data_IF_037986845693
#
_entry.id   IF_037986845693
#
_cell.length_a   1.000
_cell.length_b   1.000
_cell.length_c   1.000
_cell.angle_alpha   90.00
_cell.angle_beta   90.00
_cell.angle_gamma   90.00
#
_symmetry.space_group_name_H-M   'P 1'
#
loop_
_entity.id
_entity.type
_entity.pdbx_description
1 polymer ?
#
# COMPACT_ATOMS: atom_id res chain seq x y z
N UNK A 1 -12.57 3.63 16.01
CA UNK A 1 -11.99 4.82 14.93
C UNK A 1 -11.03 5.84 15.98
N UNK A 2 -10.03 6.05 15.11
CA UNK A 2 -8.74 7.25 15.44
C UNK A 2 -9.07 8.60 14.89
N UNK A 3 -9.53 10.05 15.28
CA UNK A 3 -9.39 10.85 14.70
C UNK A 3 -8.39 11.76 15.31
N UNK A 4 -7.44 12.22 14.37
CA UNK A 4 -6.06 12.83 14.35
C UNK A 4 -6.19 14.26 15.17
N UNK A 5 -5.76 14.35 16.56
CA UNK A 5 -5.84 15.32 17.41
C UNK A 5 -4.84 16.41 16.74
N UNK A 6 -3.82 16.55 15.76
CA UNK A 6 -2.82 17.04 15.27
C UNK A 6 -1.37 16.16 15.79
N UNK A 7 -1.40 15.09 16.32
CA UNK A 7 -0.39 14.48 16.80
C UNK A 7 0.12 13.35 15.47
N UNK A 8 -0.23 13.77 13.92
CA UNK A 8 -0.02 13.02 13.06
C UNK A 8 0.85 11.75 13.26
N UNK A 9 0.50 10.75 14.52
CA UNK A 9 0.59 9.46 14.36
C UNK A 9 -0.17 8.28 13.93
N UNK A 10 0.23 7.41 13.31
CA UNK A 10 -0.80 6.24 12.93
C UNK A 10 -1.14 5.63 13.91
N UNK A 11 -2.15 5.46 13.97
CA UNK A 11 -2.89 4.29 15.40
C UNK A 11 -2.20 3.19 16.07
N UNK A 12 -0.97 2.28 15.30
CA UNK A 12 -0.43 1.34 15.77
C UNK A 12 0.85 1.93 16.70
N UNK A 13 1.20 3.42 16.65
CA UNK A 13 2.52 4.36 17.09
C UNK A 13 1.25 4.73 18.89
N UNK A 14 0.36 4.47 18.68
CA UNK A 14 -0.33 5.09 20.02
C UNK A 14 0.14 3.74 21.65
N UNK A 15 -0.07 4.93 22.16
CA UNK A 15 0.03 4.26 24.16
C UNK A 15 -0.36 2.93 24.09
N UNK A 16 -0.51 1.65 24.76
CA UNK A 16 -0.98 0.56 24.64
C UNK A 16 -2.28 -0.11 23.48
N UNK A 17 -2.10 0.52 22.08
CA UNK A 17 -2.85 0.06 21.47
C UNK A 17 -2.04 -1.43 21.09
N UNK A 18 -0.77 -1.58 20.59
CA UNK A 18 0.12 -2.72 20.42
C UNK A 18 0.13 -3.22 22.16
N UNK A 19 0.38 -4.54 22.16
CA UNK A 19 1.43 -4.59 23.16
C UNK A 19 2.83 -4.61 23.52
N UNK A 20 3.51 -4.45 22.33
CA UNK A 20 5.05 -4.13 22.15
C UNK A 20 4.86 -3.17 20.93
N UNK A 21 5.64 -1.83 21.27
CA UNK A 21 6.11 -1.37 20.27
C UNK A 21 6.54 -2.14 18.93
N UNK A 22 6.22 -1.60 17.69
CA UNK A 22 7.14 -1.68 16.42
C UNK A 22 8.47 -1.47 16.15
N UNK A 23 9.29 -1.85 15.88
CA UNK A 23 10.63 -1.51 15.40
C UNK A 23 10.73 -0.07 14.42
N UNK A 24 11.63 0.39 14.58
CA UNK A 24 11.65 2.15 13.91
C UNK A 24 12.04 1.64 12.54
N UNK A 25 11.51 0.48 11.98
CA UNK A 25 12.66 -0.09 10.93
C UNK A 25 11.38 -0.07 9.79
N UNK A 26 11.43 0.17 8.40
CA UNK A 26 10.77 -0.55 7.18
C UNK A 26 11.21 -0.84 6.23
N UNK A 27 10.95 -2.16 5.45
CA UNK A 27 11.18 -2.42 4.28
C UNK A 27 10.14 -2.03 3.55
N UNK A 28 10.44 -0.94 1.64
CA UNK A 28 9.24 -0.88 1.67
C UNK A 28 9.37 -1.47 0.03
N UNK A 29 8.31 -1.60 -0.51
CA UNK A 29 8.17 -2.58 -2.30
C UNK A 29 7.44 -1.84 -2.99
N UNK A 30 8.05 -1.15 -3.84
CA UNK A 30 7.50 -0.19 -5.07
C UNK A 30 6.35 -1.02 -5.92
N UNK A 31 5.53 -0.08 -6.45
CA UNK A 31 4.58 -0.72 -7.61
C UNK A 31 4.96 -1.27 -8.24
N UNK A 32 3.90 -1.71 -9.61
CA UNK A 32 4.46 -2.87 -10.56
C UNK A 32 3.81 -3.87 -11.11
N UNK A 33 2.59 -3.88 -10.55
CA UNK A 33 1.84 -5.35 -11.50
C UNK A 33 3.02 -6.20 -10.90
N UNK A 34 2.63 -7.77 -11.85
CA UNK A 34 3.21 -9.14 -11.59
C UNK A 34 4.74 -8.73 -11.51
N UNK A 35 5.39 -7.76 -12.34
CA UNK A 35 6.56 -8.00 -12.19
C UNK A 35 7.57 -7.75 -10.76
N UNK A 36 6.77 -6.53 -10.02
CA UNK A 36 6.72 -6.19 -8.76
C UNK A 36 6.51 -7.50 -7.88
N UNK A 37 5.10 -8.19 -8.11
CA UNK A 37 4.91 -9.20 -7.00
C UNK A 37 6.33 -10.27 -6.84
N UNK A 38 7.04 -10.50 -8.11
CA UNK A 38 7.60 -11.17 -8.28
C UNK A 38 8.79 -10.83 -7.79
N UNK A 39 9.28 -9.93 -8.13
CA UNK A 39 10.74 -9.38 -7.16
C UNK A 39 10.55 -9.09 -6.00
N UNK A 40 9.53 -8.83 -5.60
CA UNK A 40 8.85 -8.50 -3.73
C UNK A 40 9.12 -10.37 -3.51
N UNK A 41 8.28 -10.82 -3.67
CA UNK A 41 8.67 -12.41 -3.15
C UNK A 41 10.43 -12.73 -3.33
N UNK A 42 10.73 -12.34 -4.43
CA UNK A 42 12.28 -12.71 -4.17
C UNK A 42 13.14 -12.19 -2.63
N UNK A 43 12.69 -10.78 -2.56
CA UNK A 43 13.24 -10.07 -1.62
C UNK A 43 12.86 -10.50 -0.39
N UNK A 44 11.49 -10.65 -0.47
CA UNK A 44 10.93 -11.35 1.08
C UNK A 44 11.72 -12.57 1.52
N UNK A 45 12.12 -13.71 0.22
CA UNK A 45 12.50 -14.83 0.53
C UNK A 45 14.17 -14.42 1.16
N UNK A 46 14.68 -13.57 0.31
CA UNK A 46 16.06 -12.80 0.91
C UNK A 46 16.38 -12.90 2.42
N UNK A 47 15.34 -11.85 2.78
CA UNK A 47 15.30 -11.23 4.16
C UNK A 47 14.69 -12.45 5.15
N UNK A 48 13.65 -13.61 4.66
CA UNK A 48 13.84 -14.68 5.36
C UNK A 48 14.97 -15.58 5.67
N UNK A 49 15.43 -15.65 4.36
CA UNK A 49 16.89 -16.64 4.64
C UNK A 49 17.78 -16.11 5.40
N UNK A 50 17.97 -14.60 5.38
CA UNK A 50 18.99 -13.95 5.78
C UNK A 50 18.51 -13.74 8.09
N UNK A 51 17.16 -14.55 7.91
CA UNK A 51 16.62 -14.02 9.88
C UNK A 51 16.23 -12.32 9.60
N UNK A 52 16.23 -12.11 8.77
CA UNK A 52 15.90 -10.43 9.10
C UNK A 52 14.60 -9.65 9.29
N UNK A 53 13.42 -10.40 8.73
CA UNK A 53 11.62 -10.37 8.53
C UNK A 53 11.75 -10.22 10.69
N UNK A 54 11.93 -10.63 11.41
CA UNK A 54 11.75 -10.49 12.93
C UNK A 54 12.16 -9.02 13.41
N UNK A 55 13.48 -8.83 12.99
CA UNK A 55 13.71 -7.48 12.78
C UNK A 55 13.15 -5.52 12.00
N UNK A 56 12.27 -6.46 11.24
CA UNK A 56 11.63 -5.16 10.66
C UNK A 56 10.50 -5.13 11.00
N UNK A 57 10.01 -3.68 11.02
CA UNK A 57 8.91 -3.38 12.21
C UNK A 57 7.66 -3.12 11.08
N UNK A 58 8.10 -2.64 9.62
CA UNK A 58 7.18 -2.57 8.70
C UNK A 58 7.15 -3.16 7.45
N UNK A 59 5.90 -3.60 6.81
CA UNK A 59 6.24 -4.03 5.33
C UNK A 59 5.41 -3.21 4.63
N UNK A 60 5.70 -1.94 3.87
CA UNK A 60 5.45 -1.09 2.88
C UNK A 60 5.14 -1.68 1.58
N UNK A 61 3.80 -1.67 1.29
CA UNK A 61 4.05 -1.50 -0.23
C UNK A 61 2.21 -1.41 -1.30
N UNK A 62 2.82 -1.50 -2.31
CA UNK A 62 1.41 -1.12 -3.22
C UNK A 62 1.73 -1.64 -4.61
N UNK A 63 0.43 -1.85 -5.23
CA UNK A 63 -0.15 -2.31 -6.18
C UNK A 63 0.32 -3.91 -6.68
N UNK A 64 1.18 -4.10 -7.21
CA UNK A 64 1.95 -5.82 -7.21
C UNK A 64 2.44 -6.01 -5.96
N UNK A 65 3.19 -5.44 -5.47
CA UNK A 65 3.89 -5.54 -4.24
C UNK A 65 2.71 -6.13 -3.34
N UNK A 66 1.53 -5.05 -2.89
CA UNK A 66 0.70 -5.72 -1.64
C UNK A 66 0.23 -6.90 -2.27
N UNK A 67 0.47 -7.75 -3.29
CA UNK A 67 -0.21 -8.86 -3.55
C UNK A 67 0.50 -9.87 -3.16
N UNK A 68 1.69 -9.79 -3.29
CA UNK A 68 2.88 -10.62 -2.44
C UNK A 68 2.77 -10.49 -1.05
N UNK A 69 2.86 -8.96 -0.64
CA UNK A 69 3.31 -9.01 0.93
C UNK A 69 1.70 -9.65 1.86
N UNK A 70 0.54 -8.90 1.52
CA UNK A 70 -0.58 -9.53 1.55
C UNK A 70 -0.27 -10.70 1.74
N UNK A 71 -0.11 -11.88 0.60
CA UNK A 71 -0.13 -13.37 0.44
C UNK A 71 0.87 -13.63 1.69
N UNK A 72 1.83 -13.29 1.39
CA UNK A 72 3.00 -13.28 2.63
C UNK A 72 2.73 -13.39 4.06
N UNK A 73 2.19 -12.43 4.52
CA UNK A 73 1.85 -12.10 5.32
C UNK A 73 0.67 -12.95 6.39
N UNK A 74 -0.77 -12.97 5.74
CA UNK A 74 -1.77 -13.61 5.71
C UNK A 74 -1.84 -15.24 5.69
N UNK A 75 -1.07 -15.62 4.58
CA UNK A 75 -1.46 -17.54 4.95
C UNK A 75 -0.27 -17.81 5.53
N UNK A 76 -1.27 -18.84 6.12
CA UNK A 76 -0.59 -19.47 7.61
C UNK A 76 0.68 -20.25 7.87
N UNK A 77 0.95 -20.36 6.19
CA UNK A 77 3.00 -21.26 5.87
C UNK A 77 3.32 -20.42 4.70
N UNK A 78 3.08 -18.88 5.04
CA UNK A 78 3.49 -18.18 4.02
C UNK A 78 5.05 -17.89 3.77
N UNK A 79 5.85 -17.96 4.47
CA UNK A 79 7.19 -18.64 4.88
C UNK A 79 7.79 -19.67 3.86
N UNK A 80 7.19 -21.07 4.07
CA UNK A 80 7.10 -21.83 3.33
C UNK A 80 6.97 -21.82 2.04
N UNK A 81 5.81 -20.94 1.89
CA UNK A 81 5.79 -20.82 0.41
C UNK A 81 6.56 -19.73 -0.10
N UNK A 82 7.61 -19.59 0.35
CA UNK A 82 8.05 -18.75 -1.12
C UNK A 82 8.94 -19.42 -1.31
N UNK A 83 9.35 -20.58 -0.72
CA UNK A 83 10.39 -21.57 -1.22
C UNK A 83 11.65 -21.45 -1.37
N UNK A 84 12.77 -21.84 -1.80
CA UNK A 84 14.35 -21.58 -1.82
C UNK A 84 15.00 -20.78 -2.18
N UNK A 85 16.24 -19.74 -1.85
CA UNK A 85 16.93 -18.97 -2.45
C UNK A 85 17.76 -19.97 -3.67
N UNK A 86 17.48 -19.20 -4.71
CA UNK A 86 18.17 -19.71 -6.10
C UNK A 86 19.31 -18.88 -6.59
N UNK A 87 20.64 -18.56 -6.65
CA UNK A 87 21.32 -18.12 -6.91
C UNK A 87 21.42 -17.68 -8.45
N UNK A 88 22.18 -16.34 -8.82
CA UNK A 88 21.85 -16.36 -9.97
C UNK A 88 22.33 -16.63 -11.32
N UNK A 89 23.37 -17.29 -11.05
CA UNK A 89 24.23 -18.66 -11.86
C UNK A 89 23.72 -20.16 -11.73
N UNK A 90 22.48 -20.27 -10.85
CA UNK A 90 22.00 -21.24 -10.77
C UNK A 90 20.41 -21.13 -11.41
N UNK A 91 20.19 -20.16 -11.88
CA UNK A 91 18.58 -20.09 -12.92
C UNK A 91 18.77 -20.42 -13.72
N UNK A 92 17.92 -21.18 -14.61
CA UNK A 92 17.67 -22.12 -15.86
C UNK A 92 16.21 -21.42 -16.36
N UNK A 93 16.11 -21.72 -17.19
CA UNK A 93 14.69 -21.35 -17.70
C UNK A 93 14.14 -22.87 -17.95
N UNK A 94 14.47 -23.91 -17.85
CA UNK A 94 14.00 -25.09 -17.34
C UNK A 94 13.06 -25.32 -16.34
N UNK A 95 14.23 -24.52 -15.03
CA UNK A 95 13.62 -24.80 -13.40
C UNK A 95 12.57 -23.56 -13.33
N UNK A 96 12.40 -22.62 -14.32
CA UNK A 96 11.56 -21.54 -14.08
C UNK A 96 10.22 -21.84 -14.58
N UNK A 97 10.16 -22.59 -15.60
CA UNK A 97 9.02 -23.15 -16.34
C UNK A 97 8.46 -24.45 -15.45
N UNK A 98 8.65 -24.99 -14.36
CA UNK A 98 8.48 -25.46 -13.00
C UNK A 98 8.20 -24.85 -11.90
N UNK A 99 7.23 -24.17 -11.18
CA UNK A 99 7.16 -23.77 -10.23
C UNK A 99 6.40 -24.91 -9.30
N UNK A 100 6.54 -25.01 -7.63
CA UNK A 100 5.80 -25.91 -6.94
C UNK A 100 4.63 -24.88 -6.89
N UNK A 101 3.17 -25.97 -7.34
CA UNK A 101 1.76 -25.19 -7.24
C UNK A 101 1.57 -24.87 -5.72
N UNK A 102 2.34 -25.00 -4.24
CA UNK A 102 1.91 -24.24 -3.01
C UNK A 102 3.11 -22.80 -3.18
N UNK A 103 3.79 -22.51 -4.60
CA UNK A 103 4.41 -21.28 -3.74
C UNK A 103 3.97 -20.24 -4.29
N UNK A 104 4.38 -19.16 -3.25
CA UNK A 104 3.20 -17.67 -3.94
C UNK A 104 3.61 -17.06 -4.93
N UNK A 105 4.64 -17.81 -5.72
CA UNK A 105 5.12 -17.26 -7.28
C UNK A 105 3.81 -17.71 -8.32
N UNK A 106 3.35 -18.77 -8.01
CA UNK A 106 2.14 -19.45 -8.98
C UNK A 106 1.00 -18.17 -9.40
N UNK A 107 0.60 -17.48 -8.58
CA UNK A 107 -0.51 -16.65 -9.32
C UNK A 107 -0.13 -15.55 -10.36
N UNK A 108 1.41 -15.85 -10.28
CA UNK A 108 2.19 -14.52 -10.86
C UNK A 108 2.32 -15.39 -12.97
N UNK A 109 2.15 -16.21 -12.89
CA UNK A 109 1.72 -17.28 -14.25
C UNK A 109 0.46 -16.96 -14.79
N UNK A 110 -0.51 -16.48 -13.71
CA UNK A 110 -2.05 -16.95 -13.76
C UNK A 110 -2.41 -16.00 -15.12
N UNK A 111 -3.58 -16.28 -16.04
CA UNK A 111 -4.43 -15.37 -16.82
C UNK A 111 -5.43 -14.23 -16.14
N UNK A 112 -4.87 -13.67 -15.56
CA UNK A 112 -5.37 -12.61 -14.92
C UNK A 112 -6.39 -11.41 -15.62
N UNK A 113 -6.00 -11.45 -17.10
CA UNK A 113 -6.87 -10.77 -17.90
C UNK A 113 -8.11 -11.75 -18.54
N UNK A 114 -7.63 -12.78 -18.51
CA UNK A 114 -9.08 -13.81 -18.70
C UNK A 114 -9.99 -13.43 -17.17
N UNK A 115 -9.75 -13.79 -16.55
CA UNK A 115 -9.90 -13.60 -15.29
C UNK A 115 -11.10 -11.99 -14.96
N UNK A 116 -10.45 -11.45 -15.07
CA UNK A 116 -10.82 -9.77 -15.17
C UNK A 116 -11.90 -9.89 -16.24
N UNK A 117 -11.59 -9.83 -17.49
CA UNK A 117 -12.64 -10.35 -18.51
C UNK A 117 -14.11 -11.03 -17.89
N UNK A 118 -13.77 -12.10 -17.06
CA UNK A 118 -14.86 -13.13 -16.88
C UNK A 118 -16.21 -12.48 -15.60
N UNK A 119 -15.58 -11.54 -15.27
CA UNK A 119 -16.18 -11.00 -14.32
C UNK A 119 -17.02 -9.84 -14.95
N UNK A 120 -16.44 -9.11 -15.76
CA UNK A 120 -17.06 -7.78 -16.67
C UNK A 120 -18.12 -8.30 -17.65
N UNK A 121 -17.91 -9.52 -18.24
CA UNK A 121 -18.55 -9.70 -19.16
C UNK A 121 -19.68 -10.58 -18.58
N UNK A 122 -19.71 -11.34 -17.42
CA UNK A 122 -20.87 -12.03 -16.84
C UNK A 122 -22.36 -11.44 -16.05
N UNK A 123 -21.48 -10.01 -15.69
CA UNK A 123 -22.07 -9.18 -15.05
C UNK A 123 -22.84 -9.58 -13.88
N UNK A 124 -22.18 -10.41 -13.14
CA UNK A 124 -21.94 -11.46 -11.84
C UNK A 124 -21.78 -10.27 -10.77
N UNK A 125 -20.98 -9.25 -11.04
CA UNK A 125 -20.57 -8.33 -10.22
C UNK A 125 -20.84 -7.07 -10.68
N UNK A 126 -21.01 -5.98 -9.59
CA UNK A 126 -21.04 -4.44 -10.18
C UNK A 126 -19.72 -4.21 -10.68
N UNK A 127 -19.57 -3.03 -11.44
CA UNK A 127 -18.41 -2.96 -12.50
C UNK A 127 -16.95 -2.51 -11.54
N UNK A 128 -17.47 -1.42 -10.43
CA UNK A 128 -16.32 -0.70 -9.34
C UNK A 128 -15.91 -2.22 -8.44
N UNK A 129 -16.29 -3.69 -8.24
CA UNK A 129 -16.12 -4.58 -7.60
C UNK A 129 -15.70 -5.62 -8.39
N UNK A 130 -15.60 -5.93 -9.84
CA UNK A 130 -15.07 -6.37 -11.04
C UNK A 130 -13.79 -6.59 -11.17
N UNK A 131 -12.65 -5.77 -11.05
CA UNK A 131 -11.17 -5.80 -10.43
C UNK A 131 -11.22 -6.39 -9.43
N UNK A 132 -11.20 -5.71 -7.99
CA UNK A 132 -10.83 -6.67 -6.58
C UNK A 132 -11.45 -7.84 -6.55
N UNK A 133 -12.56 -8.48 -7.06
CA UNK A 133 -13.02 -9.94 -7.72
C UNK A 133 -11.62 -10.71 -8.03
N UNK A 134 -11.73 -9.50 -9.44
CA UNK A 134 -10.93 -10.73 -10.40
C UNK A 134 -9.23 -10.59 -9.66
N UNK A 135 -9.14 -9.60 -8.73
CA UNK A 135 -7.29 -9.45 -7.77
C UNK A 135 -7.63 -10.83 -6.93
N UNK A 136 -9.02 -10.67 -5.91
CA UNK A 136 -8.44 -11.88 -5.03
C UNK A 136 -8.72 -13.20 -5.49
N UNK A 137 -9.48 -13.14 -6.56
CA UNK A 137 -9.62 -14.58 -7.13
C UNK A 137 -8.13 -14.89 -7.88
N UNK A 138 -7.32 -14.06 -8.31
CA UNK A 138 -6.48 -14.75 -8.76
C UNK A 138 -5.19 -14.60 -8.06
N UNK A 139 -5.07 -13.95 -7.13
CA UNK A 139 -3.29 -13.93 -6.06
C UNK A 139 -3.53 -14.18 -4.58
N UNK A 140 -4.90 -14.08 -4.07
CA UNK A 140 -5.15 -14.49 -2.93
C UNK A 140 -5.99 -16.08 -2.69
N UNK A 141 -7.23 -16.56 -3.78
CA UNK A 141 -7.72 -17.60 -3.97
C UNK A 141 -6.29 -19.01 -3.64
N UNK A 142 -5.48 -18.73 -4.51
CA UNK A 142 -4.70 -19.76 -4.69
C UNK A 142 -4.11 -20.28 -3.24
N UNK A 143 -3.99 -19.66 -1.81
CA UNK A 143 -3.59 -19.36 -0.68
C UNK A 143 -4.51 -19.28 0.25
N UNK A 144 -5.41 -19.50 -0.09
CA UNK A 144 -6.62 -20.02 1.09
C UNK A 144 -7.00 -18.53 1.61
N UNK A 145 -6.99 -17.38 1.03
CA UNK A 145 -7.10 -16.12 1.46
C UNK A 145 -8.56 -15.63 0.84
N UNK A 146 -9.07 -16.06 0.15
CA UNK A 146 -10.21 -15.31 -1.06
C UNK A 146 -11.13 -16.68 -0.89
N UNK A 147 -12.16 -16.76 -0.26
CA UNK A 147 -13.75 -17.22 0.06
C UNK A 147 -14.89 -16.37 -0.49
N UNK A 148 -14.91 -16.87 -1.92
CA UNK A 148 -16.44 -15.81 -2.40
C UNK A 148 -17.42 -15.90 -2.03
N UNK A 149 -17.92 -17.34 -0.88
CA UNK A 149 -18.63 -17.32 -0.40
C UNK A 149 -19.41 -17.65 0.69
N UNK A 150 -18.29 -17.26 1.37
CA UNK A 150 -17.93 -16.41 2.70
C UNK A 150 -17.26 -15.23 2.93
N UNK A 151 -17.00 -14.41 2.53
CA UNK A 151 -16.30 -13.09 2.41
C UNK A 151 -15.82 -12.87 3.93
N UNK A 152 -14.44 -12.79 4.27
CA UNK A 152 -14.45 -12.28 5.25
C UNK A 152 -13.13 -11.02 5.48
N UNK A 153 -13.73 -10.10 5.94
CA UNK A 153 -12.95 -8.98 7.08
C UNK A 153 -11.26 -9.13 7.14
N UNK A 154 -10.87 -8.24 7.65
CA UNK A 154 -9.43 -8.18 8.18
C UNK A 154 -9.08 -7.63 9.23
N UNK A 155 -8.34 -8.11 10.21
CA UNK A 155 -7.91 -7.32 11.63
C UNK A 155 -6.40 -7.74 11.88
N UNK A 156 -6.50 -7.44 13.38
CA UNK A 156 -4.96 -7.58 13.87
C UNK A 156 -5.11 -8.96 14.56
N UNK A 157 -3.90 -9.32 14.87
CA UNK A 157 -4.03 -10.62 16.00
C UNK A 157 -4.27 -10.30 17.16
N UNK A 158 -5.39 -10.69 17.61
CA UNK A 158 -5.74 -10.13 18.79
C UNK A 158 -4.68 -10.50 20.30
N UNK A 159 -3.53 -11.01 20.14
CA UNK A 159 -2.78 -11.14 20.76
C UNK A 159 -1.77 -10.55 21.13
N UNK A 160 -1.51 -9.51 19.48
CA UNK A 160 -0.70 -8.60 19.55
C UNK A 160 -1.64 -7.27 20.18
N UNK A 161 -2.23 -7.52 20.62
CA UNK A 161 -3.21 -5.85 21.13
C UNK A 161 -3.09 -5.38 22.23
N UNK A 162 -3.58 -4.55 22.93
CA UNK A 162 -3.27 -4.20 24.48
C UNK A 162 -4.76 -4.49 25.02
N UNK A 163 -4.58 -4.91 26.15
CA UNK A 163 -6.15 -5.23 27.05
C UNK A 163 -7.11 -4.58 26.65
N UNK A 164 -7.15 -3.24 26.40
CA UNK A 164 -8.73 -2.63 26.30
C UNK A 164 -8.99 -3.29 24.66
N UNK A 165 -8.37 -2.83 24.05
CA UNK A 165 -8.60 -3.46 22.21
C UNK A 165 -8.92 -4.93 22.21
N UNK A 166 -8.20 -5.65 22.96
CA UNK A 166 -8.19 -6.94 22.95
C UNK A 166 -9.70 -7.68 23.06
N UNK A 167 -10.20 -6.99 24.43
CA UNK A 167 -11.88 -7.46 24.59
C UNK A 167 -12.83 -6.97 23.51
N UNK A 168 -12.54 -5.98 22.84
CA UNK A 168 -13.59 -5.43 21.66
C UNK A 168 -13.01 -6.45 20.00
N UNK A 169 -12.66 -7.48 19.99
CA UNK A 169 -12.61 -8.07 18.63
C UNK A 169 -12.92 -9.52 18.68
N UNK A 170 -14.01 -9.14 18.67
CA UNK A 170 -14.42 -10.83 18.63
C UNK A 170 -14.61 -11.42 17.17
N UNK A 171 -15.51 -10.73 16.57
CA UNK A 171 -15.14 -11.17 15.28
C UNK A 171 -14.50 -12.17 14.63
N UNK A 172 -15.34 -12.56 13.24
CA UNK A 172 -14.64 -13.75 12.62
C UNK A 172 -13.70 -13.28 11.32
N UNK A 173 -12.70 -13.12 11.13
CA UNK A 173 -11.95 -12.47 9.93
C UNK A 173 -10.00 -13.13 9.39
N UNK A 174 -9.91 -12.57 8.43
CA UNK A 174 -8.50 -12.75 8.66
C UNK A 174 -7.86 -12.10 9.02
N UNK A 175 -6.71 -12.77 9.56
CA UNK A 175 -5.49 -12.45 10.50
C UNK A 175 -4.04 -12.45 10.14
N UNK A 176 -3.11 -11.54 10.05
CA UNK A 176 -1.84 -11.73 9.63
C UNK A 176 -1.24 -12.99 11.10
N UNK A 177 -0.40 -13.96 10.83
CA UNK A 177 0.31 -14.62 11.51
C UNK A 177 0.88 -14.26 12.79
N UNK A 178 1.63 -12.98 12.76
CA UNK A 178 1.80 -12.19 13.32
C UNK A 178 1.47 -10.51 12.73
N UNK A 179 1.68 -9.96 14.27
CA UNK A 179 1.92 -8.43 14.10
C UNK A 179 3.12 -8.13 13.52
N UNK A 180 4.08 -8.43 13.50
CA UNK A 180 5.53 -8.13 13.20
C UNK A 180 5.75 -8.53 11.58
N UNK A 181 6.19 -8.88 10.92
CA UNK A 181 5.75 -7.18 10.29
C UNK A 181 5.02 -6.99 10.29
N UNK A 182 4.60 -5.46 10.65
CA UNK A 182 3.40 -4.71 10.24
C UNK A 182 3.22 -4.55 8.83
N UNK A 183 2.21 -4.90 7.55
CA UNK A 183 2.12 -4.64 6.70
C UNK A 183 1.09 -2.98 6.70
N UNK A 184 1.46 -2.46 5.97
CA UNK A 184 0.76 -1.04 5.58
C UNK A 184 0.55 -1.19 3.76
N UNK A 185 -0.74 -1.37 3.43
CA UNK A 185 -0.69 -1.38 1.96
C UNK A 185 -1.17 0.12 1.81
N UNK A 186 -0.82 0.92 0.70
CA UNK A 186 -1.35 2.28 0.06
C UNK A 186 -1.94 1.81 -1.20
N UNK A 187 -3.03 2.72 -1.44
CA UNK A 187 -3.96 2.91 -2.35
C UNK A 187 -4.39 4.53 -2.51
N UNK A 188 -4.98 5.09 -3.43
CA UNK A 188 -5.22 6.57 -3.56
C UNK A 188 -6.57 6.46 -3.66
N UNK A 189 -7.06 7.44 -2.91
CA UNK A 189 -8.59 8.21 -2.75
C UNK A 189 -8.79 9.16 -3.47
N UNK A 190 -9.55 9.27 -4.26
CA UNK A 190 -9.88 10.49 -5.65
C UNK A 190 -10.87 11.32 -5.07
N UNK A 191 -10.76 12.61 -5.41
CA UNK A 191 -11.85 13.56 -5.23
C UNK A 191 -11.22 14.90 -5.91
N UNK A 192 -12.68 15.28 -6.49
CA UNK A 192 -13.88 14.72 -6.88
C UNK A 192 -13.51 13.66 -7.59
N UNK A 193 -14.34 12.97 -8.12
CA UNK A 193 -14.34 11.58 -8.39
C UNK A 193 -14.37 11.61 -10.21
N UNK A 194 -14.31 12.82 -10.38
CA UNK A 194 -14.56 13.19 -11.78
C UNK A 194 -12.57 13.82 -12.15
N UNK A 195 -12.29 12.56 -13.37
CA UNK A 195 -11.05 13.19 -14.09
C UNK A 195 -11.02 14.31 -14.43
N UNK A 196 -10.34 15.42 -14.18
CA UNK A 196 -9.63 16.47 -14.38
C UNK A 196 -8.40 16.82 -14.03
N UNK A 197 -8.04 17.77 -14.23
CA UNK A 197 -5.90 18.25 -14.12
C UNK A 197 -6.55 18.87 -12.79
N UNK A 198 -7.59 19.33 -11.98
CA UNK A 198 -7.78 19.78 -10.33
C UNK A 198 -8.66 18.14 -10.07
N UNK A 199 -8.22 17.12 -9.71
CA UNK A 199 -8.34 15.92 -9.44
C UNK A 199 -7.53 16.16 -8.11
N UNK A 200 -8.03 15.84 -7.27
CA UNK A 200 -6.95 15.49 -5.82
C UNK A 200 -6.80 13.81 -5.75
N UNK A 201 -5.29 13.93 -5.46
CA UNK A 201 -5.30 12.24 -4.95
C UNK A 201 -4.49 12.27 -4.06
N UNK A 202 -5.18 11.38 -3.03
CA UNK A 202 -4.77 11.45 -1.02
C UNK A 202 -4.89 10.11 -0.78
N UNK A 203 -3.37 10.37 -0.15
CA UNK A 203 -2.85 9.11 0.38
C UNK A 203 -4.16 7.95 1.27
N UNK A 204 -3.97 6.82 0.72
CA UNK A 204 -4.64 6.06 1.95
C UNK A 204 -4.20 4.85 2.14
N UNK A 205 -3.92 4.84 3.36
CA UNK A 205 -3.36 3.08 4.18
C UNK A 205 -4.60 2.21 4.56
N UNK A 206 -4.29 1.12 4.49
CA UNK A 206 -4.82 -0.54 4.93
C UNK A 206 -3.89 -1.05 5.51
N UNK A 207 -4.21 -1.33 6.70
CA UNK A 207 -3.50 -2.28 7.72
C UNK A 207 -4.12 -2.95 8.60
N UNK A 208 -3.76 -4.29 9.12
CA UNK A 208 -5.00 -5.15 10.08
C UNK A 208 -5.13 -4.16 11.33
N UNK A 209 -4.49 -3.12 11.83
CA UNK A 209 -5.22 -2.35 12.82
C UNK A 209 -6.11 -1.20 12.17
N UNK A 210 -6.08 -0.49 11.40
CA UNK A 210 -6.41 0.80 10.73
C UNK A 210 -6.64 0.66 9.19
N UNK A 211 -7.40 1.62 9.05
CA UNK A 211 -7.75 2.32 7.38
C UNK A 211 -8.34 2.96 7.54
N UNK A 212 -7.74 4.04 6.66
CA UNK A 212 -8.23 5.71 6.28
C UNK A 212 -6.95 6.65 5.98
N UNK A 213 -7.49 7.74 5.68
CA UNK A 213 -6.43 8.55 5.10
C UNK A 213 -5.98 9.49 6.24
N UNK A 214 -4.37 9.29 6.04
CA UNK A 214 -3.84 10.03 7.50
C UNK A 214 -3.87 11.72 8.06
N UNK A 215 -4.09 12.54 7.16
CA UNK A 215 -4.17 13.89 7.13
C UNK A 215 -5.47 14.49 7.27
N UNK A 216 -6.04 15.05 7.63
CA UNK A 216 -6.53 16.40 7.53
C UNK A 216 -6.89 17.35 6.21
N UNK A 217 -7.23 17.40 5.21
CA UNK A 217 -7.03 18.36 3.72
C UNK A 217 -8.56 18.64 3.35
N UNK A 218 -8.20 20.53 4.44
CA UNK A 218 -9.28 20.99 2.81
C UNK A 218 -9.44 21.33 1.48
N UNK A 219 -9.86 20.18 1.10
CA UNK A 219 -9.82 20.48 -0.67
C UNK A 219 -10.76 21.08 -1.42
N UNK A 220 -10.39 21.74 -2.47
CA UNK A 220 -11.31 22.37 -3.31
C UNK A 220 -11.54 21.82 -4.85
N UNK A 221 -12.74 22.14 -5.32
CA UNK A 221 -12.78 21.09 -6.89
C UNK A 221 -14.04 22.64 -7.64
N UNK A 222 -13.93 23.44 -8.25
CA UNK A 222 -14.83 24.91 -8.34
C UNK A 222 -14.96 25.25 -7.41
N UNK A 223 -16.57 25.76 -7.29
CA UNK A 223 -17.38 26.37 -6.00
C UNK A 223 -17.27 25.44 -4.70
N UNK A 224 -17.01 24.55 -4.87
CA UNK A 224 -17.04 22.60 -3.90
C UNK A 224 -16.09 22.73 -2.98
N UNK A 225 -15.92 23.03 -1.74
CA UNK A 225 -14.76 22.62 -0.87
C UNK A 225 -15.37 21.56 0.01
N UNK A 226 -14.23 20.70 0.40
CA UNK A 226 -14.81 18.97 1.41
C UNK A 226 -13.29 18.94 2.10
N UNK A 227 -13.77 18.96 3.09
CA UNK A 227 -12.47 17.94 4.36
C UNK A 227 -12.59 16.50 4.10
N UNK A 228 -11.29 15.83 3.12
CA UNK A 228 -11.01 14.46 3.24
C UNK A 228 -9.41 14.25 4.30
N UNK A 229 -10.26 13.10 4.73
CA UNK A 229 -8.45 12.47 5.70
C UNK A 229 -9.06 12.88 6.95
N UNK A 230 -8.07 12.28 7.90
CA UNK A 230 -7.46 12.78 9.73
C UNK A 230 -8.18 11.56 10.20
N UNK A 231 -8.49 10.42 9.83
CA UNK A 231 -9.44 9.35 10.32
C UNK A 231 -8.69 8.02 10.30
N UNK A 232 -8.73 7.23 11.07
CA UNK A 232 -8.52 6.25 10.89
C UNK A 232 -10.02 5.06 11.64
N UNK A 233 -10.37 3.93 11.19
CA UNK A 233 -11.20 3.16 11.30
C UNK A 233 -10.81 1.51 11.27
N UNK A 234 -11.06 0.76 12.69
CA UNK A 234 -10.54 -0.25 12.14
C UNK A 234 -11.47 -1.24 10.63
N UNK A 235 -10.49 -2.42 10.05
CA UNK A 235 -11.29 -2.82 9.13
C UNK A 235 -12.22 -3.31 9.20
N UNK A 236 -13.07 -4.33 10.22
CA UNK A 236 -13.89 -4.75 10.28
C UNK A 236 -15.04 -3.51 10.19
N UNK A 237 -14.90 -2.28 10.51
CA UNK A 237 -15.71 -1.22 10.49
C UNK A 237 -15.75 -0.35 9.36
N UNK A 238 -15.12 -0.37 8.32
CA UNK A 238 -15.01 -0.05 7.02
C UNK A 238 -16.21 -0.31 5.79
N UNK A 239 -16.63 0.92 5.78
CA UNK A 239 -17.55 0.82 4.87
C UNK A 239 -19.42 0.49 5.87
N UNK A 240 -18.82 0.67 7.25
CA UNK A 240 -19.95 0.92 8.01
C UNK A 240 -21.00 2.42 8.44
N UNK A 241 -21.67 2.27 8.76
CA UNK A 241 -22.43 2.68 9.41
C UNK A 241 -22.21 3.46 11.32
N UNK A 242 -22.31 4.87 11.28
CA UNK A 242 -22.01 5.09 12.72
C UNK A 242 -23.72 4.79 13.67
N UNK A 243 -22.78 4.61 14.76
CA UNK A 243 -24.33 4.34 15.35
C UNK A 243 -24.68 5.58 16.48
N UNK A 244 -23.93 6.56 16.58
CA UNK A 244 -23.78 8.31 17.40
C UNK A 244 -23.32 8.76 16.66
N UNK A 245 -23.61 9.80 17.47
CA UNK A 245 -23.14 11.53 17.12
C UNK A 245 -21.64 11.54 17.78
N UNK A 246 -20.85 11.89 17.22
CA UNK A 246 -19.43 11.52 17.61
C UNK A 246 -18.68 13.05 18.11
N UNK A 247 -18.12 12.67 19.55
CA UNK A 247 -17.22 14.03 20.22
C UNK A 247 -16.25 13.29 19.48
N UNK A 248 -15.81 14.66 19.21
CA UNK A 248 -14.04 14.88 18.61
C UNK A 248 -12.51 14.16 19.56
N UNK A 249 -13.40 13.58 20.16
CA UNK A 249 -11.56 12.12 20.94
C UNK A 249 -12.26 10.84 21.10
N UNK A 250 -11.05 10.58 20.63
CA UNK A 250 -11.32 8.83 20.89
C UNK A 250 -11.73 7.85 20.07
N UNK A 251 -12.00 6.93 20.88
CA UNK A 251 -12.52 5.45 19.97
C UNK A 251 -14.25 5.54 19.87
N UNK A 252 -14.50 5.62 18.49
CA UNK A 252 -16.08 5.32 18.04
C UNK A 252 -16.60 3.94 17.89
N UNK A 253 -17.81 3.45 18.09
CA UNK A 253 -18.21 1.98 18.43
C UNK A 253 -19.05 2.67 16.81
N UNK A 254 -18.82 1.83 15.64
CA UNK A 254 -19.40 1.26 14.19
C UNK A 254 -20.49 0.36 14.15
N UNK A 255 -21.36 0.36 13.19
CA UNK A 255 -21.92 -1.02 12.65
C UNK A 255 -21.18 -1.57 11.70
N UNK A 256 -20.69 -2.60 11.64
CA UNK A 256 -19.75 -3.59 10.80
C UNK A 256 -21.01 -3.27 9.61
N UNK A 257 -20.71 -3.51 7.83
CA UNK A 257 -21.18 -3.49 6.69
C UNK A 257 -21.83 -4.60 6.95
N UNK A 258 -23.24 -4.02 5.86
CA UNK A 258 -23.53 -5.33 5.14
C UNK A 258 -22.38 -6.22 4.59
N UNK A 259 -21.47 -6.05 4.03
CA UNK A 259 -20.27 -7.09 3.52
C UNK A 259 -19.00 -6.53 3.83
N UNK A 260 -18.41 -7.74 4.43
CA UNK A 260 -17.40 -6.85 5.14
C UNK A 260 -16.08 -6.48 3.65
N UNK A 261 -15.18 -5.33 4.39
CA UNK A 261 -14.27 -5.29 3.43
C UNK A 261 -12.98 -6.25 3.11
N UNK A 262 -12.48 -6.71 2.42
CA UNK A 262 -11.93 -8.04 2.48
C UNK A 262 -10.44 -7.64 1.64
N UNK A 263 -9.34 -8.62 2.44
CA UNK A 263 -8.23 -8.81 1.75
C UNK A 263 -8.24 -8.46 0.55
N UNK A 264 -9.26 -9.19 -0.83
CA UNK A 264 -9.31 -9.15 -2.06
C UNK A 264 -9.58 -7.51 -2.52
N UNK A 265 -10.40 -6.72 -1.75
CA UNK A 265 -10.90 -5.54 -1.95
C UNK A 265 -9.32 -4.52 -1.28
N UNK A 266 -8.70 -4.71 -0.33
CA UNK A 266 -7.83 -4.24 -0.14
C UNK A 266 -6.21 -3.83 -1.45
N UNK A 267 -6.40 -5.32 -1.71
CA UNK A 267 -5.04 -5.34 -2.33
C UNK A 267 -5.25 -4.91 -3.94
N UNK A 268 -6.99 -5.44 -4.33
CA UNK A 268 -7.60 -4.47 -5.56
C UNK A 268 -7.43 -3.69 -5.65
N UNK A 269 -7.71 -2.47 -4.47
CA UNK A 269 -7.82 -1.18 -4.37
C UNK A 269 -6.52 -0.68 -4.97
N UNK A 270 -5.43 -1.08 -3.88
CA UNK A 270 -3.92 -0.81 -3.92
C UNK A 270 -3.38 -1.09 -5.40
N UNK A 271 -4.00 -1.61 -6.06
CA UNK A 271 -3.49 -2.09 -7.70
C UNK A 271 -4.25 -1.32 -8.70
N UNK A 272 -5.59 -0.55 -8.49
CA UNK A 272 -6.24 -0.78 -9.29
C UNK A 272 -5.81 0.53 -10.29
N UNK A 273 -5.17 0.27 -10.90
CA UNK A 273 -4.06 1.32 -12.13
C UNK A 273 -5.05 1.90 -13.04
N UNK A 274 -5.01 3.41 -12.98
CA UNK A 274 -5.26 4.41 -13.58
C UNK A 274 -5.36 4.52 -14.99
N UNK A 275 -6.07 3.63 -16.20
CA UNK A 275 -5.66 3.95 -17.52
C UNK A 275 -6.47 4.70 -17.77
N UNK A 276 -5.87 5.68 -19.18
CA UNK A 276 -6.75 6.88 -19.74
C UNK A 276 -8.37 6.07 -20.53
N UNK A 277 -9.00 6.76 -20.63
CA UNK A 277 -10.68 6.18 -21.36
C UNK A 277 -10.88 5.13 -19.82
N UNK A 278 -10.58 4.44 -19.55
CA UNK A 278 -11.74 3.48 -18.66
C UNK A 278 -12.82 4.44 -17.71
N UNK A 279 -13.69 3.89 -17.58
CA UNK A 279 -14.80 4.71 -17.02
C UNK A 279 -14.79 4.73 -15.17
N UNK A 280 -14.47 5.63 -14.62
CA UNK A 280 -14.46 5.86 -12.96
C UNK A 280 -15.38 4.87 -12.27
N UNK A 281 -16.60 4.55 -12.49
CA UNK A 281 -17.67 4.02 -12.34
C UNK A 281 -17.16 2.31 -11.75
N UNK A 282 -15.93 2.18 -12.96
CA UNK A 282 -15.58 0.84 -13.01
C UNK A 282 -14.34 0.42 -12.28
N UNK A 283 -13.80 1.38 -11.03
CA UNK A 283 -12.94 1.51 -10.79
C UNK A 283 -13.17 1.39 -9.19
N UNK A 284 -12.52 0.75 -8.08
CA UNK A 284 -13.02 0.60 -6.93
C UNK A 284 -13.48 1.73 -6.02
N UNK A 285 -15.02 1.55 -5.42
CA UNK A 285 -15.25 2.94 -4.33
C UNK A 285 -15.54 2.09 -3.02
N UNK A 286 -15.54 2.74 -2.17
CA UNK A 286 -15.86 2.42 -0.88
C UNK A 286 -16.16 3.29 -0.06
N UNK A 287 -17.19 2.95 0.81
CA UNK A 287 -17.76 3.93 1.93
C UNK A 287 -16.60 4.08 2.87
N UNK A 288 -16.16 5.40 3.09
CA UNK A 288 -14.89 5.43 4.43
C UNK A 288 -15.46 6.72 5.35
N UNK A 289 -14.43 7.13 6.03
CA UNK A 289 -15.26 8.16 7.19
C UNK A 289 -14.21 9.54 6.65
N UNK A 290 -14.57 10.53 6.78
CA UNK A 290 -14.14 12.12 7.28
C UNK A 290 -14.93 13.19 8.17
N UNK A 291 -14.20 13.74 8.52
CA UNK A 291 -14.42 15.26 9.01
C UNK A 291 -15.20 15.86 8.23
N UNK A 292 -16.88 16.58 8.61
CA UNK A 292 -17.79 17.06 8.05
C UNK A 292 -17.22 18.58 8.11
N UNK A 293 -17.42 19.32 7.00
CA UNK A 293 -16.72 21.34 6.87
C UNK A 293 -17.48 21.71 7.80
N UNK A 294 -19.19 21.79 8.22
CA UNK A 294 -19.67 22.23 9.16
C UNK A 294 -20.12 21.40 10.70
N UNK A 295 -20.19 21.04 10.66
CA UNK A 295 -19.87 20.15 12.43
C UNK A 295 -18.38 19.55 12.48
N UNK A 296 -17.54 19.46 11.83
CA UNK A 296 -16.24 18.86 12.20
C UNK A 296 -16.54 17.25 13.37
N UNK A 297 -17.97 17.04 12.32
CA UNK A 297 -17.89 15.04 13.19
C UNK A 297 -17.80 14.66 11.98
N UNK A 298 -18.25 13.26 11.82
CA UNK A 298 -17.39 11.92 10.80
C UNK A 298 -18.94 12.33 9.94
N UNK A 299 -18.67 11.87 8.73
CA UNK A 299 -19.21 11.98 7.67
C UNK A 299 -19.09 10.68 7.18
N UNK A 300 -20.19 10.11 6.72
CA UNK A 300 -19.92 8.84 5.27
C UNK A 300 -20.06 9.80 4.01
N UNK A 301 -18.99 8.72 3.09
CA UNK A 301 -18.77 9.38 1.97
C UNK A 301 -17.96 8.13 1.26
N UNK A 302 -18.79 8.19 -0.26
CA UNK A 302 -18.09 7.17 -1.03
C UNK A 302 -17.41 7.82 -2.22
N UNK A 303 -15.91 7.45 -2.24
CA UNK A 303 -15.46 7.71 -3.31
C UNK A 303 -14.39 6.79 -3.77
N UNK A 304 -13.73 6.99 -5.03
CA UNK A 304 -13.06 6.12 -6.03
C UNK A 304 -12.07 6.20 -5.05
N UNK A 305 -11.46 4.98 -5.92
CA UNK A 305 -10.25 4.65 -5.37
C UNK A 305 -9.21 3.76 -6.37
N UNK A 306 -8.41 4.34 -6.68
CA UNK A 306 -6.81 4.04 -7.48
C UNK A 306 -5.74 3.36 -6.82
N UNK A 307 -4.86 3.02 -7.87
CA UNK A 307 -3.79 2.35 -7.45
C UNK A 307 -3.19 3.53 -6.62
N UNK A 308 -2.04 2.70 -5.53
CA UNK A 308 -1.43 3.70 -4.79
C UNK A 308 -0.86 4.39 -5.31
N UNK A 309 0.23 3.61 -6.43
CA UNK A 309 1.39 4.63 -7.24
C UNK A 309 0.93 5.88 -8.06
N UNK A 310 -0.10 6.11 -7.10
CA UNK A 310 -0.58 7.79 -8.17
C UNK A 310 -0.47 8.34 -7.43
N UNK A 311 0.00 8.26 -5.84
CA UNK A 311 0.27 8.93 -4.66
C UNK A 311 1.70 8.76 -4.34
N UNK A 312 2.07 7.69 -4.08
CA UNK A 312 3.63 7.28 -3.77
C UNK A 312 3.89 5.36 -4.48
N UNK A 313 4.54 5.84 -5.43
CA UNK A 313 4.55 4.37 -6.31
C UNK A 313 5.92 3.36 -5.21
N UNK A 314 6.85 3.93 -4.19
CA UNK A 314 7.75 3.48 -3.70
C UNK A 314 7.47 3.14 -2.17
N UNK A 315 5.77 3.59 -2.14
CA UNK A 315 5.46 3.10 -0.41
C UNK A 315 6.48 3.44 0.76
N UNK A 316 7.33 4.55 0.45
CA UNK A 316 7.97 5.16 1.28
C UNK A 316 7.48 6.52 2.25
N UNK A 317 6.25 7.15 1.63
CA UNK A 317 6.32 8.65 2.27
C UNK A 317 4.98 7.86 3.78
N UNK A 318 4.27 7.22 3.56
CA UNK A 318 3.63 7.08 4.88
C UNK A 318 4.62 6.27 5.97
N UNK A 319 5.64 5.79 5.38
CA UNK A 319 6.88 5.34 6.35
C UNK A 319 7.97 6.54 6.83
N UNK A 320 8.15 7.17 6.01
CA UNK A 320 8.83 8.93 6.81
C UNK A 320 7.72 9.83 7.85
N UNK A 321 6.11 9.69 7.12
CA UNK A 321 5.47 9.96 8.21
C UNK A 321 5.29 9.27 9.35
N UNK A 322 5.59 8.26 9.55
CA UNK A 322 5.85 7.86 10.76
C UNK A 322 7.21 7.80 11.80
N UNK A 323 7.63 8.28 11.05
CA UNK A 323 9.66 9.01 11.54
C UNK A 323 10.21 7.70 11.66
N UNK A 324 10.47 6.80 11.05
CA UNK A 324 10.74 5.61 10.83
C UNK A 324 12.59 6.23 10.47
N UNK A 325 13.50 5.68 11.00
CA UNK A 325 14.76 5.96 11.55
C UNK A 325 15.63 4.96 10.13
N UNK A 326 14.97 3.70 10.03
CA UNK A 326 15.98 2.93 8.83
C UNK A 326 14.44 2.48 7.94
N UNK A 327 15.37 2.65 6.55
CA UNK A 327 14.04 2.52 5.44
C UNK A 327 15.09 1.58 4.18
N UNK A 328 14.34 0.39 3.81
CA UNK A 328 14.90 0.12 2.97
C UNK A 328 13.91 0.06 2.34
N UNK A 329 14.29 0.71 1.01
CA UNK A 329 13.28 0.43 -0.70
C UNK A 329 13.84 0.14 -1.46
N UNK A 330 12.77 -0.94 -2.05
CA UNK A 330 13.20 -1.95 -3.17
C UNK A 330 12.53 -1.45 -4.23
N UNK A 331 12.98 -0.78 -5.18
CA UNK A 331 12.65 -0.27 -6.39
C UNK A 331 12.53 -1.20 -7.65
N UNK A 332 11.41 -1.45 -8.01
CA UNK A 332 11.00 -2.96 -8.64
C UNK A 332 10.51 -1.99 -10.25
N UNK A 333 11.59 -1.29 -10.31
CA UNK A 333 11.02 -0.49 -11.55
C UNK A 333 11.43 -1.44 -13.03
N UNK A 334 10.63 -0.97 -14.04
CA UNK A 334 11.24 -0.83 -15.61
C UNK A 334 11.98 -0.35 -16.21
N UNK A 335 12.17 0.67 -15.46
CA UNK A 335 12.83 2.23 -16.37
C UNK A 335 15.07 1.93 -16.00
N UNK A 336 14.81 1.78 -17.37
CA UNK A 336 16.50 1.55 -16.98
C UNK A 336 17.18 3.05 -16.32
N UNK A 337 18.33 2.36 -15.54
CA UNK A 337 19.21 3.65 -14.87
C UNK A 337 19.90 3.91 -16.18
N UNK A 338 20.14 5.04 -16.97
CA UNK A 338 21.21 5.74 -17.89
C UNK A 338 22.31 5.67 -17.29
N UNK A 339 23.59 5.74 -18.19
CA UNK A 339 25.33 5.54 -17.71
C UNK A 339 25.31 6.98 -17.68
N UNK A 340 24.92 7.55 -18.97
CA UNK A 340 25.63 9.21 -19.75
C UNK A 340 24.82 10.02 -19.34
N UNK A 341 23.71 9.76 -18.86
CA UNK A 341 22.95 11.21 -17.98
C UNK A 341 23.39 11.86 -16.94
N UNK A 342 23.64 12.81 -16.82
CA UNK A 342 23.93 13.91 -15.86
C UNK A 342 23.73 14.44 -15.01
N UNK A 343 23.36 13.83 -13.51
CA UNK A 343 22.73 13.84 -12.72
C UNK A 343 22.77 15.05 -12.06
N UNK A 344 23.55 16.17 -12.10
CA UNK A 344 23.42 17.60 -12.03
C UNK A 344 22.12 18.65 -12.15
N UNK A 345 21.48 17.99 -13.67
CA UNK A 345 20.26 18.40 -14.36
C UNK A 345 19.29 17.54 -13.75
N UNK A 346 17.94 17.78 -13.84
CA UNK A 346 16.77 16.60 -14.31
C UNK A 346 16.89 15.50 -15.12
N UNK A 347 16.41 14.32 -14.70
CA UNK A 347 16.71 13.41 -16.12
C UNK A 347 15.57 13.96 -17.05
N UNK A 348 15.27 13.31 -18.45
CA UNK A 348 14.64 13.11 -19.39
C UNK A 348 13.73 11.36 -19.41
N UNK A 349 12.83 11.31 -19.57
CA UNK A 349 11.87 10.57 -19.25
C UNK A 349 12.46 9.49 -19.98
N UNK A 350 12.34 7.80 -19.52
CA UNK A 350 13.48 6.79 -19.46
C UNK A 350 14.56 6.79 -19.56
N UNK A 351 15.54 7.92 -18.60
CA UNK A 351 16.85 7.70 -17.91
C UNK A 351 16.99 7.54 -16.52
N UNK A 352 15.84 7.28 -16.04
CA UNK A 352 15.30 6.59 -14.54
C UNK A 352 13.84 6.71 -14.37
N UNK A 353 13.75 5.83 -13.09
CA UNK A 353 12.09 5.81 -12.34
C UNK A 353 11.98 7.16 -12.52
N UNK A 354 10.73 7.59 -12.87
CA UNK A 354 10.27 8.91 -12.85
C UNK A 354 9.65 9.42 -11.43
N UNK A 355 9.85 8.55 -10.27
CA UNK A 355 9.24 8.38 -9.13
C UNK A 355 10.62 9.06 -8.05
N UNK A 356 11.62 8.70 -8.61
CA UNK A 356 12.81 9.33 -7.67
C UNK A 356 12.90 10.47 -7.35
N UNK A 357 13.37 11.61 -8.86
CA UNK A 357 13.93 12.67 -8.74
C UNK A 357 12.51 13.31 -8.41
N UNK A 358 11.18 13.20 -8.47
CA UNK A 358 10.41 14.00 -7.35
C UNK A 358 10.57 14.20 -5.94
N UNK A 359 11.04 12.68 -5.43
CA UNK A 359 11.74 13.14 -4.04
C UNK A 359 12.29 14.37 -3.28
N UNK A 360 13.12 14.53 -4.35
CA UNK A 360 14.08 15.42 -4.85
C UNK A 360 13.93 16.84 -4.92
N UNK A 361 12.65 17.09 -5.45
CA UNK A 361 12.08 18.40 -5.80
C UNK A 361 11.77 18.51 -7.34
N UNK A 362 12.15 17.45 -7.93
CA UNK A 362 11.67 17.59 -9.86
C UNK A 362 10.25 17.36 -10.07
N UNK A 363 9.75 18.66 -10.47
CA UNK A 363 8.16 18.92 -10.42
C UNK A 363 7.83 18.30 -11.46
N UNK A 364 6.68 17.36 -11.10
CA UNK A 364 5.87 16.24 -11.64
C UNK A 364 4.79 16.56 -11.27
N UNK A 365 3.45 16.77 -12.52
CA UNK A 365 2.49 16.65 -12.44
C UNK A 365 1.37 15.40 -11.47
N UNK A 366 1.98 14.36 -12.07
CA UNK A 366 1.62 12.83 -11.04
C UNK A 366 2.03 12.67 -9.50
N UNK A 367 2.64 13.24 -8.80
CA UNK A 367 3.03 13.58 -7.95
C UNK A 367 3.82 14.91 -7.54
N UNK A 368 2.80 15.82 -7.39
CA UNK A 368 3.59 17.30 -7.19
C UNK A 368 3.51 17.26 -5.54
N UNK A 369 3.32 16.74 -4.49
CA UNK A 369 3.26 16.84 -2.95
C UNK A 369 4.57 16.08 -2.86
N UNK A 370 5.84 15.34 -3.55
CA UNK A 370 6.62 13.94 -3.12
C UNK A 370 7.82 14.77 -2.58
N UNK A 371 8.31 15.88 -2.82
CA UNK A 371 9.75 16.83 -2.39
C UNK A 371 9.80 16.06 -1.15
N UNK A 372 10.47 15.52 -0.62
CA UNK A 372 11.17 15.19 0.78
C UNK A 372 12.76 15.18 1.41
N UNK A 373 13.61 15.28 0.01
CA UNK A 373 14.65 15.60 0.56
C UNK A 373 15.33 16.01 -0.22
N UNK A 374 16.60 16.69 0.08
CA UNK A 374 17.42 17.87 -0.26
C UNK A 374 17.59 17.75 -2.39
N UNK A 375 17.36 18.90 -3.02
CA UNK A 375 18.15 18.33 -4.49
C UNK A 375 19.49 17.72 -4.41
N UNK A 376 20.42 17.95 -3.39
CA UNK A 376 21.95 17.56 -3.39
C UNK A 376 22.19 16.58 -3.18
N UNK A 377 21.49 15.36 -2.44
CA UNK A 377 21.40 14.29 -2.27
C UNK A 377 20.94 13.21 -3.63
N UNK A 378 20.15 13.67 -4.60
CA UNK A 378 19.46 13.23 -5.91
C UNK A 378 21.18 12.99 -6.85
N UNK A 379 21.95 13.68 -6.40
CA UNK A 379 23.15 13.42 -7.27
C UNK A 379 24.41 12.40 -6.85
N UNK A 380 24.09 12.49 -5.71
CA UNK A 380 25.19 11.53 -4.97
C UNK A 380 24.46 10.06 -4.77
N UNK A 381 22.84 10.25 -4.82
CA UNK A 381 21.97 8.91 -5.07
C UNK A 381 22.44 8.43 -6.75
N UNK A 382 22.02 8.96 -7.57
CA UNK A 382 22.55 8.68 -8.82
C UNK A 382 23.48 8.58 -9.26
N UNK A 383 24.68 9.30 -9.17
CA UNK A 383 25.76 8.96 -8.96
C UNK A 383 26.43 7.51 -8.73
N UNK A 384 26.41 7.09 -7.27
CA UNK A 384 26.34 6.45 -6.57
C UNK A 384 26.17 4.21 -7.44
N UNK A 385 24.68 4.83 -7.63
CA UNK A 385 24.33 4.07 -8.62
C UNK A 385 24.69 3.80 -10.25
N UNK A 386 25.22 4.80 -10.58
CA UNK A 386 25.63 4.57 -11.79
C UNK A 386 27.15 4.10 -11.85
N UNK A 387 27.80 4.26 -10.80
CA UNK A 387 29.32 3.65 -10.49
C UNK A 387 29.09 2.00 -10.33
N UNK A 388 27.84 1.62 -9.57
CA UNK A 388 27.52 0.35 -9.15
C UNK A 388 27.31 -0.67 -10.32
N UNK A 389 26.60 0.17 -11.51
CA UNK A 389 26.24 -0.41 -12.67
C UNK A 389 27.73 -0.39 -13.55
N UNK A 390 28.07 0.57 -13.62
CA UNK A 390 29.63 0.97 -14.28
C UNK A 390 30.54 -0.34 -13.54
N UNK A 391 30.64 -0.95 -12.47
CA UNK A 391 31.27 -2.03 -11.84
C UNK A 391 30.49 -3.63 -11.94
N UNK A 392 29.69 -3.66 -12.91
CA UNK A 392 28.46 -4.87 -12.44
C UNK A 392 27.62 -5.22 -11.38
N UNK A 393 27.95 -4.12 -10.53
CA UNK A 393 27.84 -4.65 -8.96
C UNK A 393 25.94 -4.31 -9.15
N UNK A 394 25.32 -4.78 -7.93
CA UNK A 394 24.03 -4.65 -7.43
C UNK A 394 23.70 -2.89 -6.95
N UNK A 395 22.83 -2.29 -7.90
CA UNK A 395 22.42 -0.79 -7.60
C UNK A 395 21.64 -0.70 -6.51
N UNK A 396 22.58 -0.73 -5.43
CA UNK A 396 22.48 -0.24 -3.87
C UNK A 396 23.39 0.88 -3.54
N UNK A 397 22.31 1.59 -2.68
CA UNK A 397 22.86 2.75 -2.19
C UNK A 397 22.40 3.06 -0.60
N UNK A 398 23.49 3.39 -0.02
CA UNK A 398 23.29 3.33 1.58
C UNK A 398 23.55 5.06 1.88
N UNK A 399 22.63 5.79 2.62
CA UNK A 399 22.51 7.60 2.26
C UNK A 399 21.90 7.44 4.03
N UNK A 400 22.52 8.73 4.12
CA UNK A 400 21.73 9.43 5.57
C UNK A 400 21.30 10.74 5.00
N UNK A 401 19.85 10.69 4.66
CA UNK A 401 19.06 11.78 4.17
C UNK A 401 18.22 12.65 5.15
N UNK A 402 18.39 13.63 5.05
CA UNK A 402 17.71 14.93 6.28
C UNK A 402 16.45 14.68 5.37
N UNK A 403 15.35 14.54 6.38
CA UNK A 403 13.89 14.48 5.66
C UNK A 403 13.64 15.89 5.65
N UNK A 404 12.80 16.84 4.64
CA UNK A 404 12.36 18.19 4.44
C UNK A 404 10.52 18.37 5.39
N UNK A 405 10.73 19.00 6.02
CA UNK A 405 9.37 19.21 5.98
C UNK A 405 8.23 19.27 4.23
N UNK A 406 7.26 18.96 4.65
CA UNK A 406 6.00 17.93 3.77
C UNK A 406 4.88 18.47 4.53
N UNK A 407 4.22 19.68 3.88
CA UNK A 407 2.72 20.05 5.03
C UNK A 407 1.89 18.71 4.39
N UNK A 408 1.45 18.43 2.88
CA UNK A 408 1.04 17.07 2.37
C UNK A 408 0.85 16.02 3.01
N UNK A 409 2.21 15.62 3.93
CA UNK A 409 2.34 13.95 3.66
C UNK A 409 2.45 14.04 5.50
N UNK A 410 2.75 15.03 6.28
CA UNK A 410 3.07 15.42 7.57
C UNK A 410 4.64 15.15 8.12
#
# INVERSE_FOLDING_TARGET
MWVDEGARRAPEQGAGILRRPLPRSAVCFSGGGTRSMVATLGQLRGLAMLGLLDQVGYLSCVSGSAWAVTSFVYAADGVDRLGRVTLPEQLTCADLACLDSASLLVPATSKFRETLASFETKGSVPPDRAWCRAVGQTFLRPVGLETPEAPLGFGPPSEALGEDMASQCQASCSRPRAIQPFPVVHATLNWPEIRSEQQHHVPFEYTPLAVGAPQVRELSYKEHTRIVGGSYIEPMGFGGDLLESVQVSGLVRVLPPPQPFTLGDMIGASSAFNTTGRNVRAYPHARYWTPSASTRGPQVVNDLFTDGGDVDTMSLLGMLRRKLSVIVVFLNSVWPLALDYDPDVWPLPGQIDPAVPCLFGQPNCRWPHNHVFPRSAYRDLVRTWQRAKRDGRPLVASMRLPVESNDWWG
#
